data_IF_278894105707
#
_entry.id   IF_278894105707
#
_cell.length_a   1.000
_cell.length_b   1.000
_cell.length_c   1.000
_cell.angle_alpha   90.00
_cell.angle_beta   90.00
_cell.angle_gamma   90.00
#
_symmetry.space_group_name_H-M   'P 1'
#
loop_
_entity.id
_entity.type
_entity.pdbx_description
1 polymer ?
#
# COMPACT_ATOMS: atom_id res chain seq x y z
N UNK A 1 37.85 -50.71 -20.15
CA UNK A 1 39.01 -50.78 -20.36
C UNK A 1 39.37 -49.28 -20.00
N UNK A 2 40.78 -49.21 -19.42
CA UNK A 2 41.31 -48.56 -19.23
C UNK A 2 41.30 -47.05 -18.31
N UNK A 3 41.60 -46.89 -17.03
CA UNK A 3 42.76 -46.77 -15.69
C UNK A 3 43.78 -46.47 -17.03
N UNK A 4 44.30 -44.92 -15.79
CA UNK A 4 45.40 -44.88 -15.45
C UNK A 4 45.44 -43.40 -14.71
N UNK A 5 45.71 -42.85 -13.52
CA UNK A 5 46.49 -43.03 -12.69
C UNK A 5 48.23 -42.20 -13.28
N UNK A 6 48.15 -41.65 -12.15
CA UNK A 6 49.49 -41.50 -10.93
C UNK A 6 49.93 -40.26 -10.94
N UNK A 7 50.05 -39.46 -9.33
CA UNK A 7 50.92 -39.40 -8.32
C UNK A 7 51.84 -37.89 -9.35
N UNK A 8 51.80 -37.18 -8.18
CA UNK A 8 52.85 -36.89 -7.41
C UNK A 8 54.12 -36.18 -7.75
N UNK A 9 54.16 -35.80 -6.33
CA UNK A 9 55.47 -35.18 -5.95
C UNK A 9 55.92 -33.95 -5.39
N UNK A 10 55.59 -33.69 -4.03
CA UNK A 10 56.77 -33.20 -3.20
C UNK A 10 57.31 -32.15 -2.89
N UNK A 11 57.13 -31.61 -1.68
CA UNK A 11 57.77 -31.22 -0.63
C UNK A 11 59.01 -30.16 -1.60
N UNK A 12 58.71 -29.02 -1.03
CA UNK A 12 59.96 -28.12 -0.04
C UNK A 12 59.99 -27.14 0.94
N UNK A 13 60.48 -28.19 2.07
CA UNK A 13 60.73 -27.31 3.51
C UNK A 13 61.76 -26.15 3.17
N UNK A 14 62.01 -24.95 3.39
CA UNK A 14 62.86 -23.90 3.98
C UNK A 14 61.96 -22.89 4.93
N UNK A 15 63.25 -23.46 6.53
CA UNK A 15 62.37 -22.57 7.67
C UNK A 15 63.35 -21.56 7.49
N UNK A 16 63.39 -21.21 8.56
CA UNK A 16 64.53 -19.44 8.98
C UNK A 16 64.16 -18.14 8.89
N UNK A 17 63.96 -17.78 9.88
CA UNK A 17 64.32 -16.53 10.81
C UNK A 17 63.46 -15.27 11.06
N UNK A 18 62.93 -15.33 12.17
CA UNK A 18 62.66 -14.37 13.12
C UNK A 18 63.61 -13.52 13.33
N UNK A 19 62.41 -11.87 12.96
CA UNK A 19 63.26 -10.81 13.52
C UNK A 19 62.16 -9.78 13.61
N UNK A 20 61.56 -9.38 15.09
CA UNK A 20 60.87 -9.01 16.13
C UNK A 20 61.70 -7.20 15.67
N UNK A 21 60.97 -6.53 14.94
CA UNK A 21 60.98 -5.03 15.39
C UNK A 21 59.61 -4.37 15.90
N UNK A 22 59.53 -4.38 16.54
CA UNK A 22 58.46 -3.45 17.74
C UNK A 22 58.92 -1.91 16.92
N UNK A 23 58.55 -1.11 16.29
CA UNK A 23 58.40 -0.03 16.22
C UNK A 23 57.26 1.05 15.85
N UNK A 24 56.57 1.69 16.04
CA UNK A 24 56.27 3.09 15.43
C UNK A 24 54.40 3.25 15.37
N UNK A 25 53.54 3.66 16.30
CA UNK A 25 52.10 4.28 16.39
C UNK A 25 52.85 5.25 15.30
N UNK A 26 52.28 5.68 13.94
CA UNK A 26 51.93 6.53 13.13
C UNK A 26 50.69 6.55 12.90
N UNK A 27 50.40 7.79 13.41
CA UNK A 27 49.16 8.68 13.55
C UNK A 27 48.81 9.09 12.01
N UNK A 28 48.11 8.04 11.63
CA UNK A 28 47.17 8.93 10.13
C UNK A 28 46.29 10.28 10.64
N UNK A 29 47.28 11.17 10.37
CA UNK A 29 45.92 12.28 10.24
C UNK A 29 45.33 12.13 8.97
N UNK A 30 43.92 11.46 9.29
CA UNK A 30 42.86 11.60 8.74
C UNK A 30 42.51 13.14 7.91
N UNK A 31 43.10 13.51 7.05
CA UNK A 31 42.06 15.07 6.30
C UNK A 31 40.65 14.40 6.69
N UNK A 32 40.27 15.27 7.39
CA UNK A 32 38.82 15.40 7.01
C UNK A 32 39.01 16.20 5.52
N UNK A 33 38.23 15.22 5.14
CA UNK A 33 36.89 15.28 3.42
C UNK A 33 36.25 16.26 4.27
N UNK A 34 35.97 17.56 3.89
CA UNK A 34 34.78 18.17 3.63
C UNK A 34 33.71 17.15 3.72
N UNK A 35 33.04 16.65 4.14
CA UNK A 35 31.39 16.02 3.62
C UNK A 35 31.19 17.48 3.09
N UNK A 36 30.60 17.51 1.81
CA UNK A 36 29.84 18.61 1.51
C UNK A 36 28.31 18.34 2.02
N UNK A 37 28.27 18.89 3.43
CA UNK A 37 26.39 18.98 3.76
C UNK A 37 25.59 19.42 3.05
N UNK A 38 25.22 19.02 1.89
CA UNK A 38 23.89 18.98 1.10
C UNK A 38 23.29 18.47 1.74
N UNK A 39 22.58 19.00 3.05
CA UNK A 39 21.46 18.68 3.81
C UNK A 39 20.65 18.22 2.75
N UNK A 40 20.22 16.86 2.24
CA UNK A 40 19.34 16.23 1.86
C UNK A 40 17.93 16.51 2.91
N UNK A 41 17.43 17.46 3.00
CA UNK A 41 15.91 17.30 3.94
C UNK A 41 15.27 16.50 3.00
N UNK A 42 14.94 15.28 3.71
CA UNK A 42 14.48 14.49 3.12
C UNK A 42 12.88 15.14 3.94
N UNK A 43 11.88 15.39 2.71
CA UNK A 43 10.70 15.66 3.42
C UNK A 43 9.60 15.08 3.62
N UNK A 44 9.79 14.71 5.00
CA UNK A 44 8.56 13.08 5.44
C UNK A 44 7.40 14.33 4.88
N UNK A 45 6.88 13.23 3.79
CA UNK A 45 5.54 13.27 3.72
C UNK A 45 5.25 13.24 4.63
N UNK A 46 4.65 14.33 5.11
CA UNK A 46 3.45 13.95 6.23
C UNK A 46 1.83 13.37 5.57
N UNK A 47 1.44 12.42 5.74
CA UNK A 47 0.25 11.69 5.21
C UNK A 47 -0.77 12.69 6.41
N UNK A 48 -1.66 13.55 5.43
CA UNK A 48 -2.47 14.39 6.13
C UNK A 48 -3.56 13.18 6.53
N UNK A 49 -4.05 13.10 7.40
CA UNK A 49 -5.32 12.26 7.48
C UNK A 49 -6.55 12.94 7.90
N UNK A 50 -7.43 12.34 7.51
CA UNK A 50 -8.56 12.79 6.92
C UNK A 50 -9.17 13.58 8.51
N UNK A 51 -8.73 13.27 9.57
CA UNK A 51 -8.74 13.90 10.91
C UNK A 51 -8.30 15.66 10.96
N UNK A 52 -7.47 16.05 10.21
CA UNK A 52 -6.96 17.26 10.17
C UNK A 52 -7.21 17.78 9.02
N UNK A 53 -8.68 17.20 8.31
CA UNK A 53 -8.85 18.44 7.21
C UNK A 53 -9.78 19.49 7.53
N UNK A 54 -10.18 20.15 6.19
CA UNK A 54 -11.26 21.47 6.88
C UNK A 54 -12.77 20.62 6.72
N UNK A 55 -13.28 21.39 7.71
CA UNK A 55 -14.88 20.84 7.63
C UNK A 55 -15.56 20.63 6.46
N UNK A 56 -15.89 21.04 5.45
CA UNK A 56 -16.32 20.72 4.20
C UNK A 56 -15.67 19.20 3.83
N UNK A 57 -14.95 19.65 3.38
CA UNK A 57 -13.72 18.11 3.22
C UNK A 57 -14.38 17.09 4.13
N UNK A 58 -14.29 16.78 5.57
CA UNK A 58 -14.66 15.90 6.06
C UNK A 58 -16.20 15.79 5.54
N UNK A 59 -17.16 16.46 5.64
CA UNK A 59 -18.75 16.26 5.40
C UNK A 59 -18.82 15.73 3.96
N UNK A 60 -18.19 15.85 2.58
CA UNK A 60 -17.58 14.92 1.60
C UNK A 60 -17.56 13.09 1.80
N UNK A 61 -16.59 13.68 3.05
CA UNK A 61 -15.92 12.02 2.93
C UNK A 61 -16.77 11.42 3.64
N UNK A 62 -17.49 11.96 4.95
CA UNK A 62 -18.51 11.35 5.83
C UNK A 62 -19.55 11.24 4.99
N UNK A 63 -19.61 11.27 3.91
CA UNK A 63 -21.10 11.04 3.27
C UNK A 63 -21.02 10.21 1.54
N UNK A 64 -19.42 9.91 1.67
CA UNK A 64 -18.77 9.06 0.77
C UNK A 64 -18.84 7.52 0.73
N UNK A 65 -20.17 7.49 0.20
CA UNK A 65 -20.60 5.60 0.66
C UNK A 65 -21.05 5.42 -1.03
N UNK A 66 -20.98 4.42 -1.17
CA UNK A 66 -21.29 3.93 -2.83
C UNK A 66 -21.92 2.62 -2.64
N UNK A 67 -23.18 2.40 -3.13
CA UNK A 67 -23.91 1.27 -3.36
C UNK A 67 -24.11 1.38 -4.72
N UNK A 68 -24.75 -0.44 -4.61
CA UNK A 68 -24.82 -1.38 -5.50
C UNK A 68 -25.77 -2.50 -5.40
N UNK A 69 -26.07 -2.78 -6.84
CA UNK A 69 -27.48 -3.84 -7.10
C UNK A 69 -27.31 -4.86 -6.45
N UNK A 70 -27.83 -5.61 -6.41
CA UNK A 70 -27.62 -7.18 -6.12
C UNK A 70 -26.62 -7.53 -7.05
N UNK A 71 -25.79 -8.46 -6.67
CA UNK A 71 -24.75 -9.22 -7.60
C UNK A 71 -24.06 -8.64 -8.40
N UNK A 72 -24.04 -7.29 -8.14
CA UNK A 72 -23.27 -6.31 -9.12
C UNK A 72 -22.24 -5.58 -8.33
N UNK A 73 -21.43 -5.33 -9.20
CA UNK A 73 -20.33 -3.95 -8.82
C UNK A 73 -19.63 -3.05 -10.16
N UNK A 74 -20.67 -2.72 -10.70
CA UNK A 74 -21.33 -2.01 -11.35
C UNK A 74 -21.76 -0.72 -10.66
N UNK A 75 -20.95 0.54 -11.21
CA UNK A 75 -20.92 2.34 -10.79
C UNK A 75 -22.80 2.59 -11.37
N UNK A 76 -23.65 2.90 -10.60
CA UNK A 76 -24.48 3.81 -11.14
C UNK A 76 -24.05 5.13 -11.14
N UNK A 77 -25.51 5.66 -12.05
CA UNK A 77 -24.64 7.21 -11.79
C UNK A 77 -24.90 8.46 -10.82
N UNK A 78 -25.68 7.70 -9.72
CA UNK A 78 -25.68 8.36 -8.27
C UNK A 78 -24.18 7.84 -7.91
N UNK A 79 -23.90 6.88 -8.03
CA UNK A 79 -22.48 6.43 -7.28
C UNK A 79 -21.14 7.35 -7.82
N UNK A 80 -21.57 7.87 -9.29
CA UNK A 80 -20.34 8.59 -9.35
C UNK A 80 -20.52 9.65 -9.78
N UNK A 81 -21.57 10.34 -8.84
CA UNK A 81 -21.83 12.37 -8.78
C UNK A 81 -21.14 11.88 -6.98
N UNK A 82 -21.04 11.30 -6.34
CA UNK A 82 -20.60 10.67 -4.76
C UNK A 82 -19.23 11.23 -5.40
N UNK A 83 -18.50 9.91 -6.47
CA UNK A 83 -17.05 9.25 -6.78
C UNK A 83 -16.49 10.92 -7.49
N UNK A 84 -17.30 11.41 -7.61
CA UNK A 84 -17.14 13.32 -8.61
C UNK A 84 -16.30 13.95 -7.50
N UNK A 85 -17.27 13.97 -6.53
CA UNK A 85 -16.99 15.09 -5.56
C UNK A 85 -15.69 14.99 -4.80
N UNK A 86 -15.70 13.72 -4.57
CA UNK A 86 -14.12 12.97 -3.84
C UNK A 86 -13.33 12.83 -4.40
N UNK A 87 -13.17 13.09 -6.17
CA UNK A 87 -12.00 12.91 -7.03
C UNK A 87 -11.75 14.62 -6.46
N UNK A 88 -12.82 15.64 -6.33
CA UNK A 88 -12.60 16.89 -6.56
C UNK A 88 -11.42 17.26 -5.77
N UNK A 89 -12.02 16.65 -3.91
CA UNK A 89 -11.32 17.16 -3.32
C UNK A 89 -9.47 16.38 -3.34
N UNK A 90 -9.74 15.30 -3.34
CA UNK A 90 -8.40 14.66 -3.60
C UNK A 90 -7.45 15.12 -4.74
N UNK A 91 -7.52 15.80 -5.95
CA UNK A 91 -7.26 16.91 -6.77
C UNK A 91 -6.89 17.85 -6.40
N UNK A 92 -7.44 18.60 -5.48
CA UNK A 92 -6.72 19.50 -4.59
C UNK A 92 -6.08 19.45 -3.23
N UNK A 93 -5.93 18.07 -3.07
CA UNK A 93 -5.39 17.84 -1.55
C UNK A 93 -4.30 16.67 -2.13
N UNK A 94 -3.27 16.54 -2.45
CA UNK A 94 -2.46 15.40 -3.11
C UNK A 94 -1.98 14.75 -2.02
N UNK A 95 -1.87 15.10 -0.63
CA UNK A 95 -1.59 14.11 0.06
C UNK A 95 -3.01 13.36 0.93
N UNK A 96 -3.85 13.40 0.53
CA UNK A 96 -4.46 12.88 0.85
C UNK A 96 -4.95 11.30 0.93
N UNK A 97 -4.51 9.91 1.30
CA UNK A 97 -4.77 8.40 1.31
C UNK A 97 -6.14 8.53 1.73
N UNK A 98 -6.66 7.08 0.77
CA UNK A 98 -8.11 6.56 1.09
C UNK A 98 -7.80 5.11 1.04
N UNK A 99 -8.68 4.60 1.87
CA UNK A 99 -8.92 3.31 1.97
C UNK A 99 -10.63 2.82 1.40
N UNK A 100 -10.83 2.59 0.30
CA UNK A 100 -11.72 1.87 0.17
C UNK A 100 -12.69 0.47 0.77
N UNK A 101 -13.45 0.29 1.53
CA UNK A 101 -13.83 -0.74 1.90
C UNK A 101 -15.32 -1.32 1.72
N UNK A 102 -14.99 -2.57 0.87
CA UNK A 102 -15.76 -3.05 -0.14
C UNK A 102 -16.77 -4.66 1.01
N UNK A 103 -18.26 -4.37 0.50
CA UNK A 103 -19.08 -5.06 1.35
C UNK A 103 -19.68 -5.56 0.70
N UNK A 104 -20.63 -6.84 0.89
CA UNK A 104 -22.36 -7.37 0.12
C UNK A 104 -23.02 -7.69 1.43
N UNK A 105 -23.99 -8.12 1.37
CA UNK A 105 -25.26 -8.61 1.88
C UNK A 105 -24.90 -10.10 1.99
N UNK A 106 -25.67 -10.80 2.94
CA UNK A 106 -25.31 -11.57 3.78
C UNK A 106 -25.55 -13.08 2.95
N UNK A 107 -25.97 -12.76 1.83
CA UNK A 107 -26.83 -13.83 0.74
C UNK A 107 -25.58 -14.25 -0.50
N UNK A 108 -25.22 -16.13 0.03
CA UNK A 108 -24.11 -16.76 -0.78
C UNK A 108 -23.12 -17.10 0.26
N UNK A 109 -22.00 -17.32 0.00
CA UNK A 109 -21.19 -18.14 0.46
C UNK A 109 -20.13 -16.90 0.70
N UNK A 110 -19.27 -17.14 2.15
CA UNK A 110 -18.72 -16.16 2.42
C UNK A 110 -17.30 -15.89 1.80
N UNK A 111 -16.86 -16.65 1.15
CA UNK A 111 -15.96 -16.31 0.05
C UNK A 111 -16.11 -15.66 -1.07
N UNK A 112 -17.42 -16.00 -1.83
CA UNK A 112 -17.98 -15.39 -2.88
C UNK A 112 -18.65 -13.79 -2.22
N UNK A 113 -19.05 -13.38 -1.30
CA UNK A 113 -19.28 -12.17 -0.84
C UNK A 113 -17.79 -11.39 -0.51
N UNK A 114 -16.65 -12.08 0.00
CA UNK A 114 -15.53 -11.45 -0.17
C UNK A 114 -14.73 -11.17 -1.41
N UNK A 115 -14.80 -12.12 -2.48
CA UNK A 115 -14.65 -11.78 -3.60
C UNK A 115 -15.45 -10.59 -4.34
N UNK A 116 -17.05 -10.44 -4.29
CA UNK A 116 -17.91 -9.26 -4.27
C UNK A 116 -17.58 -8.06 -3.76
N UNK A 117 -17.07 -7.90 -2.78
CA UNK A 117 -16.84 -6.81 -1.90
C UNK A 117 -15.35 -6.00 -2.51
N UNK A 118 -14.57 -7.01 -3.18
CA UNK A 118 -13.30 -6.65 -3.41
C UNK A 118 -13.44 -5.93 -4.89
N UNK A 119 -14.62 -6.97 -6.12
CA UNK A 119 -14.62 -6.02 -7.07
C UNK A 119 -15.54 -4.90 -7.28
N UNK A 120 -16.42 -4.81 -6.71
CA UNK A 120 -16.89 -3.27 -5.38
C UNK A 120 -15.84 -2.29 -5.21
N UNK A 121 -15.14 -2.63 -4.69
CA UNK A 121 -14.22 -1.76 -4.26
C UNK A 121 -13.14 -1.63 -5.08
N UNK A 122 -12.66 -2.38 -6.23
CA UNK A 122 -11.66 -2.46 -6.95
C UNK A 122 -12.20 -1.64 -8.17
N UNK A 123 -13.89 -1.75 -8.54
CA UNK A 123 -14.52 -0.63 -9.30
C UNK A 123 -14.57 0.61 -9.07
N UNK A 124 -14.63 0.57 -7.92
CA UNK A 124 -14.43 2.40 -7.36
C UNK A 124 -12.77 2.98 -7.52
N UNK A 125 -11.91 2.19 -7.15
CA UNK A 125 -10.30 2.61 -7.33
C UNK A 125 -10.04 2.75 -8.88
N UNK A 126 -10.61 2.05 -9.60
CA UNK A 126 -10.52 2.17 -11.25
C UNK A 126 -10.96 3.55 -11.61
N UNK A 127 -12.60 4.26 -10.90
CA UNK A 127 -12.84 4.78 -11.61
C UNK A 127 -12.06 5.95 -10.98
N UNK A 128 -11.40 6.17 -10.00
CA UNK A 128 -10.38 7.05 -9.52
C UNK A 128 -9.02 7.07 -9.99
N UNK A 129 -8.82 6.03 -10.64
CA UNK A 129 -7.61 6.27 -11.47
C UNK A 129 -7.71 6.89 -12.93
N UNK A 130 -8.85 6.37 -13.48
CA UNK A 130 -8.68 7.08 -14.81
C UNK A 130 -9.50 8.81 -14.39
N UNK A 131 -9.80 8.57 -12.98
CA UNK A 131 -9.58 10.46 -13.00
C UNK A 131 -8.69 11.17 -12.62
N UNK A 132 -7.47 10.55 -12.37
CA UNK A 132 -6.14 11.02 -12.35
C UNK A 132 -5.67 11.00 -11.10
N UNK A 133 -6.38 9.90 -9.97
CA UNK A 133 -5.53 9.58 -8.82
C UNK A 133 -4.61 8.59 -9.00
N UNK A 134 -3.23 8.76 -8.51
CA UNK A 134 -2.34 7.57 -8.51
C UNK A 134 -2.61 6.73 -7.52
N UNK A 135 -2.81 5.46 -7.96
CA UNK A 135 -2.77 3.97 -7.40
C UNK A 135 -2.32 3.87 -6.08
N UNK A 136 -1.04 4.53 -6.14
CA UNK A 136 -0.66 4.79 -4.56
C UNK A 136 -1.55 5.35 -3.42
N UNK A 137 -1.96 6.34 -3.87
CA UNK A 137 -2.97 7.10 -2.75
C UNK A 137 -4.20 6.09 -2.44
N UNK A 138 -4.65 4.96 -2.82
CA UNK A 138 -6.04 4.43 -2.48
C UNK A 138 -5.58 2.88 -2.26
N UNK A 139 -6.11 2.13 -1.19
CA UNK A 139 -6.21 1.43 -0.56
C UNK A 139 -7.32 0.45 -1.16
N UNK A 140 -6.99 -0.51 -1.29
CA UNK A 140 -8.18 -1.59 -1.37
C UNK A 140 -8.31 -2.90 -0.27
N UNK A 141 -9.55 -2.85 -0.03
CA UNK A 141 -10.28 -4.11 1.21
C UNK A 141 -11.31 -4.37 1.33
N UNK A 142 -11.89 -5.52 1.01
CA UNK A 142 -13.15 -5.96 1.10
C UNK A 142 -13.33 -6.94 2.64
N UNK A 143 -14.14 -6.38 3.04
CA UNK A 143 -14.73 -7.11 4.43
C UNK A 143 -16.18 -8.27 3.91
N UNK A 144 -16.48 -8.21 2.80
CA UNK A 144 -17.77 -9.11 2.59
C UNK A 144 -18.41 -9.20 3.18
N UNK A 145 -19.45 -9.91 3.82
CA UNK A 145 -20.92 -9.51 4.39
C UNK A 145 -20.77 -9.51 6.07
N UNK A 146 -19.40 -9.68 6.67
CA UNK A 146 -18.49 -9.54 7.67
C UNK A 146 -19.03 -8.14 8.58
N UNK A 147 -19.23 -7.09 8.18
CA UNK A 147 -19.54 -6.00 8.52
C UNK A 147 -20.97 -5.23 8.21
N UNK A 148 -21.88 -6.15 8.13
CA UNK A 148 -23.17 -5.29 7.87
C UNK A 148 -23.21 -3.44 8.74
N UNK A 149 -24.06 -3.21 7.58
CA UNK A 149 -24.45 -1.72 8.30
C UNK A 149 -25.98 -2.16 8.63
N UNK A 150 -26.77 -2.90 8.39
CA UNK A 150 -27.98 -3.42 8.74
C UNK A 150 -28.53 -4.85 8.95
N UNK A 151 -28.88 -5.13 10.00
CA UNK A 151 -29.06 -6.44 10.61
C UNK A 151 -30.28 -6.89 9.89
N UNK A 152 -31.28 -6.55 9.47
CA UNK A 152 -32.23 -6.99 8.67
C UNK A 152 -32.19 -7.67 7.69
N UNK A 153 -33.23 -8.93 7.28
CA UNK A 153 -33.00 -10.00 6.37
C UNK A 153 -33.84 -9.67 5.14
N UNK A 154 -34.31 -7.98 5.15
CA UNK A 154 -35.15 -7.70 3.35
C UNK A 154 -34.32 -7.07 2.58
N UNK A 155 -34.82 -6.24 1.46
CA UNK A 155 -33.76 -5.79 0.56
C UNK A 155 -33.59 -4.52 0.85
N UNK A 156 -34.56 -3.37 2.01
CA UNK A 156 -34.06 -2.27 2.57
C UNK A 156 -32.55 -2.51 3.03
N UNK A 157 -32.49 -3.70 3.75
CA UNK A 157 -31.43 -4.43 4.77
C UNK A 157 -30.20 -4.08 4.06
N UNK A 158 -30.31 -5.41 3.20
CA UNK A 158 -29.26 -5.66 1.74
C UNK A 158 -29.06 -5.01 1.00
N UNK A 159 -29.36 -3.68 0.64
CA UNK A 159 -29.29 -2.33 -0.29
C UNK A 159 -28.31 -1.97 0.44
N UNK A 160 -28.27 -1.88 1.73
CA UNK A 160 -27.63 -0.99 2.83
C UNK A 160 -26.23 -1.86 3.03
N UNK A 161 -26.42 -2.54 3.04
CA UNK A 161 -24.68 -3.46 2.98
C UNK A 161 -24.16 -3.78 1.89
N UNK A 162 -24.67 -3.61 0.90
CA UNK A 162 -24.42 -3.80 -0.48
C UNK A 162 -23.28 -2.05 -0.90
N UNK A 163 -22.40 -1.97 0.04
CA UNK A 163 -21.44 -0.47 -0.09
C UNK A 163 -20.34 -1.00 -0.56
N UNK A 164 -19.27 0.48 -1.17
CA UNK A 164 -18.54 0.73 -0.72
C UNK A 164 -17.72 1.74 0.41
N UNK A 165 -17.82 1.82 0.96
CA UNK A 165 -17.07 3.12 2.31
C UNK A 165 -15.92 3.63 2.14
N UNK A 166 -15.76 4.87 1.65
CA UNK A 166 -14.35 5.62 1.20
C UNK A 166 -13.84 6.06 2.90
N UNK A 167 -12.79 5.71 3.42
CA UNK A 167 -12.34 6.10 4.62
C UNK A 167 -11.15 6.56 4.33
#
# INVERSE_FOLDING_TARGET
MKKINNKSFQNFLCASAFLILLSSCSSMNVTEERVYDGGIKTVEASVVDVQDLDYETKAIFANATVFFEFDSYNLTSKSIQTLKSVVSVMNSNIDIEITLAGHADERGTREYNLALGQRRAESVKDYFLLNGIMSSRVTVKSYGEERPLSLGNDEASYSKNRRVEIN
#
